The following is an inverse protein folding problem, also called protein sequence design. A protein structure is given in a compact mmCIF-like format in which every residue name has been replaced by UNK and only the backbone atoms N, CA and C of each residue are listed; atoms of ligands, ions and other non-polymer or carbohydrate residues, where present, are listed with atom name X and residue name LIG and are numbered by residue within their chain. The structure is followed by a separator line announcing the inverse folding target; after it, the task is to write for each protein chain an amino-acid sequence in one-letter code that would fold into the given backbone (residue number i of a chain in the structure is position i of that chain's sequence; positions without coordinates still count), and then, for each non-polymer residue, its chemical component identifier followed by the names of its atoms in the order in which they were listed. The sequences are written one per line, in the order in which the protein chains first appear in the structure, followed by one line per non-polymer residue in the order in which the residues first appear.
data_IF_836672743073
#
_entry.id   IF_836672743073
#
_cell.length_a   1.000
_cell.length_b   1.000
_cell.length_c   1.000
_cell.angle_alpha   90.00
_cell.angle_beta   90.00
_cell.angle_gamma   90.00
#
_symmetry.space_group_name_H-M   'P 1'
#
loop_
_entity.id
_entity.type
_entity.pdbx_description
1 polymer ?
#
# COMPACT_ATOMS: atom_id res chain seq x y z
N UNK A 1 41.75 -91.59 15.47
CA UNK A 1 41.69 -91.08 14.04
C UNK A 1 40.72 -90.37 13.91
N UNK A 2 41.07 -89.13 13.67
CA UNK A 2 40.58 -87.69 13.65
C UNK A 2 39.90 -86.98 12.44
N UNK A 3 38.53 -86.86 12.55
CA UNK A 3 38.03 -86.57 11.05
C UNK A 3 37.82 -85.03 11.65
N UNK A 4 38.29 -84.40 11.13
CA UNK A 4 38.07 -83.05 10.84
C UNK A 4 36.69 -82.82 9.80
N UNK A 5 35.40 -82.29 10.77
CA UNK A 5 34.35 -81.63 9.76
C UNK A 5 34.24 -79.86 9.65
N UNK A 6 34.50 -79.66 8.06
CA UNK A 6 34.78 -78.33 7.90
C UNK A 6 33.70 -77.26 7.81
N UNK A 7 33.60 -76.84 8.66
CA UNK A 7 32.25 -75.49 8.82
C UNK A 7 32.60 -74.81 8.02
N UNK A 8 31.60 -74.48 7.08
CA UNK A 8 31.06 -73.21 5.94
C UNK A 8 30.15 -72.17 6.40
N UNK A 9 30.66 -71.02 6.79
CA UNK A 9 30.66 -70.18 6.81
C UNK A 9 30.04 -69.79 5.86
N UNK A 10 28.74 -69.08 5.85
CA UNK A 10 27.50 -68.58 5.04
C UNK A 10 27.49 -66.72 5.56
N UNK A 11 28.51 -65.85 4.49
CA UNK A 11 28.11 -64.28 4.79
C UNK A 11 27.34 -63.79 4.06
N UNK A 12 26.09 -63.67 5.02
CA UNK A 12 24.99 -62.73 5.12
C UNK A 12 25.14 -61.25 4.55
N UNK A 13 25.55 -61.26 3.18
CA UNK A 13 25.51 -59.11 3.51
C UNK A 13 24.01 -58.37 3.82
N UNK A 14 24.14 -57.95 5.03
CA UNK A 14 22.56 -57.45 4.67
C UNK A 14 22.67 -56.01 4.40
N UNK A 15 22.29 -55.85 3.08
CA UNK A 15 22.13 -54.59 2.46
C UNK A 15 20.97 -53.79 3.08
N UNK A 16 21.97 -52.85 4.13
CA UNK A 16 20.71 -51.42 4.60
C UNK A 16 20.71 -50.37 3.83
N UNK A 17 19.42 -50.38 3.16
CA UNK A 17 18.74 -49.28 2.22
C UNK A 17 18.07 -48.29 3.23
N UNK A 18 19.52 -47.17 3.71
CA UNK A 18 18.52 -46.18 4.38
C UNK A 18 17.75 -45.18 3.40
N UNK A 19 16.02 -45.44 3.18
CA UNK A 19 15.34 -44.44 2.67
C UNK A 19 15.68 -43.31 3.65
N UNK A 20 16.12 -42.49 2.67
CA UNK A 20 16.27 -40.61 3.33
C UNK A 20 14.53 -40.27 2.93
N UNK A 21 13.99 -40.28 3.86
CA UNK A 21 12.63 -39.36 4.05
C UNK A 21 13.13 -38.04 3.53
N UNK A 22 13.11 -37.24 2.81
CA UNK A 22 12.76 -35.72 2.57
C UNK A 22 11.57 -35.27 2.52
N UNK A 23 11.62 -34.70 3.83
CA UNK A 23 10.54 -33.96 4.61
C UNK A 23 10.31 -32.88 4.10
N UNK A 24 9.43 -32.89 3.18
CA UNK A 24 9.12 -31.22 2.05
C UNK A 24 8.40 -30.65 3.65
N UNK A 25 9.10 -29.64 3.95
CA UNK A 25 8.31 -28.85 5.15
C UNK A 25 8.23 -28.08 4.36
N UNK A 26 6.43 -27.91 4.26
CA UNK A 26 5.64 -27.24 3.45
C UNK A 26 5.83 -25.68 4.68
N UNK A 27 6.81 -24.54 4.78
CA UNK A 27 6.20 -23.50 5.09
C UNK A 27 5.12 -22.78 5.22
N UNK A 28 4.45 -22.89 6.25
CA UNK A 28 2.88 -21.83 5.91
C UNK A 28 3.42 -20.28 5.51
N UNK A 29 2.89 -20.19 4.25
CA UNK A 29 3.07 -18.72 3.70
C UNK A 29 2.24 -18.30 4.56
N UNK A 30 2.72 -17.69 5.93
CA UNK A 30 1.71 -16.65 6.56
C UNK A 30 1.39 -15.70 6.01
N UNK A 31 0.59 -14.79 5.20
CA UNK A 31 0.40 -13.79 4.42
C UNK A 31 0.26 -12.87 5.38
N UNK A 32 1.03 -11.72 5.46
CA UNK A 32 0.87 -11.07 6.47
C UNK A 32 -0.61 -10.32 5.98
N UNK A 33 -1.59 -10.10 7.24
CA UNK A 33 -2.58 -9.27 7.16
C UNK A 33 -2.44 -8.03 7.25
N UNK A 34 -0.76 -7.27 7.56
CA UNK A 34 -0.85 -6.03 7.61
C UNK A 34 -0.69 -5.45 6.21
N UNK A 35 -1.04 -4.56 6.17
CA UNK A 35 -0.35 -3.44 4.27
C UNK A 35 0.78 -3.22 4.25
N UNK A 36 1.34 -3.83 3.31
CA UNK A 36 2.83 -3.34 2.88
C UNK A 36 3.20 -1.79 2.85
N UNK A 37 3.87 -0.82 3.47
CA UNK A 37 4.39 -0.06 3.58
C UNK A 37 4.59 0.52 2.25
N UNK A 38 4.59 1.30 1.26
CA UNK A 38 4.67 2.23 -0.09
C UNK A 38 5.01 3.70 -0.23
N UNK A 39 6.12 3.78 -1.40
CA UNK A 39 6.59 5.37 -1.46
C UNK A 39 6.30 5.49 -2.86
N UNK A 40 5.53 6.80 -2.76
CA UNK A 40 5.69 7.77 -4.22
C UNK A 40 6.98 8.78 -4.18
N UNK A 41 7.34 9.18 -5.20
CA UNK A 41 8.07 10.34 -5.46
C UNK A 41 7.67 11.22 -6.39
N UNK A 42 7.83 12.24 -7.05
CA UNK A 42 7.92 13.40 -8.20
C UNK A 42 9.20 14.16 -7.73
N UNK A 43 9.23 14.91 -9.03
CA UNK A 43 9.62 15.88 -9.11
C UNK A 43 9.43 17.40 -9.74
N UNK A 44 9.25 18.29 -9.12
CA UNK A 44 8.56 19.50 -9.48
C UNK A 44 9.37 20.84 -9.51
N UNK A 45 9.60 21.57 -10.54
CA UNK A 45 10.78 22.80 -10.19
C UNK A 45 12.05 22.74 -9.44
N UNK A 46 12.61 21.60 -10.13
CA UNK A 46 13.82 20.75 -9.04
C UNK A 46 13.83 20.53 -7.78
N UNK A 47 12.44 20.08 -7.16
CA UNK A 47 12.46 19.61 -5.92
C UNK A 47 11.42 18.17 -5.83
N UNK A 48 11.95 17.65 -4.86
CA UNK A 48 11.56 16.58 -4.49
C UNK A 48 10.26 16.47 -3.81
N UNK A 49 9.27 15.79 -4.11
CA UNK A 49 8.18 15.82 -2.84
C UNK A 49 7.95 13.94 -3.01
N UNK A 50 7.10 13.58 -1.70
CA UNK A 50 7.59 12.86 -1.44
C UNK A 50 6.28 12.07 -0.61
N UNK A 51 5.55 10.82 -0.80
CA UNK A 51 4.29 10.64 -0.39
C UNK A 51 4.87 9.00 0.15
N UNK A 52 4.82 9.00 1.78
CA UNK A 52 4.76 7.88 2.21
C UNK A 52 3.23 6.97 2.76
N UNK A 53 3.08 6.15 2.73
CA UNK A 53 1.56 5.38 2.95
C UNK A 53 1.96 3.69 3.22
N UNK A 54 0.96 3.20 3.16
CA UNK A 54 0.39 1.34 3.13
C UNK A 54 -0.62 1.73 2.63
N UNK A 55 -0.46 0.37 1.55
CA UNK A 55 -1.14 -0.02 0.71
C UNK A 55 -1.27 -1.38 0.89
N UNK A 56 -3.35 -1.18 1.71
CA UNK A 56 -4.18 -2.19 1.54
C UNK A 56 -4.22 -2.77 0.57
N UNK A 57 -4.92 -4.40 0.88
CA UNK A 57 -5.59 -5.12 -0.65
C UNK A 57 -7.01 -4.96 -0.44
N UNK A 58 -7.71 -4.98 -1.29
CA UNK A 58 -9.13 -5.44 -1.34
C UNK A 58 -9.48 -6.66 -0.80
N UNK A 59 -8.73 -7.72 -1.17
CA UNK A 59 -9.05 -9.08 -0.34
C UNK A 59 -10.76 -9.76 -0.89
N UNK A 60 -11.43 -9.52 -2.22
CA UNK A 60 -12.84 -9.40 -2.39
C UNK A 60 -14.02 -8.69 -1.53
N UNK A 61 -13.17 -7.70 -1.01
CA UNK A 61 -14.20 -6.93 -0.25
C UNK A 61 -14.91 -5.53 -1.10
N UNK A 62 -15.61 -4.71 -0.62
CA UNK A 62 -16.11 -3.21 -1.38
C UNK A 62 -15.15 -2.56 -0.97
N UNK A 63 -14.59 -1.49 -1.72
CA UNK A 63 -13.83 -0.74 -1.40
C UNK A 63 -14.71 0.41 -0.69
N UNK A 64 -16.02 1.08 -1.41
CA UNK A 64 -16.69 1.87 -0.94
C UNK A 64 -17.93 1.29 -0.25
N UNK A 65 -17.99 1.50 1.05
CA UNK A 65 -18.94 1.15 2.09
C UNK A 65 -18.35 0.34 3.22
N UNK A 66 -17.83 -0.84 2.85
CA UNK A 66 -16.55 -1.83 3.54
C UNK A 66 -15.35 -1.51 4.27
N UNK A 67 -14.14 -0.87 3.04
CA UNK A 67 -13.59 -0.31 3.62
C UNK A 67 -13.39 1.58 4.09
N UNK A 68 -13.56 1.74 2.12
CA UNK A 68 -14.32 3.34 3.19
C UNK A 68 -15.36 3.75 3.13
N UNK A 69 -15.55 4.41 4.51
CA UNK A 69 -17.22 4.58 4.47
C UNK A 69 -17.53 5.85 4.67
N UNK A 70 -18.61 6.31 4.01
CA UNK A 70 -19.32 7.42 3.45
C UNK A 70 -19.63 8.20 4.42
N UNK A 71 -19.15 9.87 4.02
CA UNK A 71 -18.95 10.78 5.32
C UNK A 71 -18.09 10.38 6.49
N UNK A 72 -17.32 9.83 6.66
CA UNK A 72 -16.48 8.77 7.57
C UNK A 72 -14.76 9.98 6.33
N UNK A 73 -13.69 10.77 7.92
CA UNK A 73 -12.63 10.84 7.21
C UNK A 73 -11.85 9.40 7.35
N UNK A 74 -11.19 8.57 6.19
CA UNK A 74 -10.25 7.92 5.77
C UNK A 74 -8.84 8.49 5.90
N UNK A 75 -8.16 7.41 6.66
CA UNK A 75 -6.42 7.73 6.74
C UNK A 75 -5.65 7.81 5.37
N UNK A 76 -6.03 7.59 3.66
CA UNK A 76 -5.95 7.28 2.96
C UNK A 76 -4.95 6.22 2.65
N UNK A 77 -4.96 5.40 3.70
CA UNK A 77 -4.06 3.86 3.48
C UNK A 77 -4.39 3.35 4.61
N UNK A 78 -3.33 2.56 5.59
CA UNK A 78 -3.66 1.63 6.49
C UNK A 78 -2.39 1.70 7.10
N UNK A 79 -2.42 1.48 8.85
CA UNK A 79 -1.96 1.33 9.83
C UNK A 79 -0.69 2.88 9.83
N UNK A 80 0.11 3.31 9.52
CA UNK A 80 0.57 4.67 9.87
C UNK A 80 -0.59 5.55 9.16
N UNK A 81 0.22 7.01 9.21
CA UNK A 81 -0.90 7.97 8.60
C UNK A 81 0.05 8.04 7.31
N UNK A 82 -0.30 8.04 6.00
CA UNK A 82 -0.34 8.55 4.63
C UNK A 82 0.54 9.78 5.13
N UNK A 83 1.72 9.82 4.52
CA UNK A 83 2.77 11.64 4.67
C UNK A 83 3.08 12.07 3.47
N UNK A 84 2.88 13.37 3.54
CA UNK A 84 3.50 14.40 2.23
C UNK A 84 4.40 14.85 2.82
N UNK A 85 5.63 15.06 2.14
CA UNK A 85 6.57 15.88 2.06
C UNK A 85 6.87 16.91 1.36
N UNK A 86 7.00 17.79 1.64
CA UNK A 86 7.67 18.98 -0.04
C UNK A 86 8.06 19.89 0.76
N UNK A 87 9.87 20.50 0.20
CA UNK A 87 10.51 21.58 -0.05
C UNK A 87 9.83 22.84 0.08
N UNK A 88 9.04 22.93 -1.03
CA UNK A 88 8.47 24.24 -1.35
C UNK A 88 7.07 24.02 -1.12
N UNK A 89 6.52 25.63 -1.70
CA UNK A 89 4.96 25.54 -1.49
C UNK A 89 4.08 25.26 -2.57
N UNK A 90 3.22 24.97 -2.24
CA UNK A 90 2.35 23.87 -3.37
C UNK A 90 1.03 24.44 -3.25
N UNK A 91 0.45 24.62 -4.67
CA UNK A 91 -0.96 24.67 -4.56
C UNK A 91 -1.41 23.06 -4.98
N UNK A 92 -1.84 22.84 -4.33
CA UNK A 92 -3.01 21.11 -3.93
C UNK A 92 -4.17 21.56 -4.13
N UNK A 93 -5.03 21.17 -5.81
CA UNK A 93 -6.17 21.73 -6.13
C UNK A 93 -6.52 23.40 -5.27
N UNK A 94 -7.31 23.49 -4.93
CA UNK A 94 -7.45 25.17 -4.16
C UNK A 94 -6.25 25.09 -2.98
N UNK A 95 -5.85 24.57 -2.30
CA UNK A 95 -5.02 24.74 -1.81
C UNK A 95 -3.62 25.24 -1.21
N UNK A 96 -3.61 26.01 -0.91
CA UNK A 96 -1.98 26.59 -0.79
C UNK A 96 -1.50 26.25 0.51
N UNK A 97 -0.86 25.12 0.00
CA UNK A 97 -0.24 24.31 1.05
C UNK A 97 1.48 24.35 1.45
N UNK A 98 2.24 25.27 2.25
CA UNK A 98 3.60 25.90 2.73
C UNK A 98 4.10 24.60 2.74
N UNK A 99 5.89 24.98 2.30
CA UNK A 99 6.62 23.81 2.79
C UNK A 99 6.44 23.23 3.97
N UNK A 100 6.79 21.89 3.80
CA UNK A 100 6.85 21.24 5.27
C UNK A 100 6.51 19.85 5.33
N UNK A 101 5.81 18.74 5.96
CA UNK A 101 5.67 17.49 6.24
C UNK A 101 3.78 17.66 6.69
N UNK A 102 2.80 16.86 6.50
CA UNK A 102 1.46 17.03 6.19
C UNK A 102 1.02 15.28 6.53
N UNK A 103 -0.39 14.86 7.34
CA UNK A 103 -0.88 13.86 7.11
C UNK A 103 -1.95 14.29 6.09
N UNK A 104 -2.23 13.19 5.17
CA UNK A 104 -2.99 13.05 4.22
C UNK A 104 -4.15 12.20 4.64
N UNK A 105 -5.20 12.95 4.42
CA UNK A 105 -7.05 12.42 4.86
C UNK A 105 -7.45 12.27 3.48
N UNK A 106 -8.64 11.65 3.03
CA UNK A 106 -9.49 12.06 2.42
C UNK A 106 -10.90 11.86 3.39
N UNK A 107 -12.26 12.29 2.65
CA UNK A 107 -13.21 11.80 2.94
C UNK A 107 -14.31 11.84 1.29
N UNK A 108 -14.82 10.84 1.91
CA UNK A 108 -16.03 10.63 0.10
C UNK A 108 -17.30 11.23 0.99
N UNK A 109 -18.09 11.79 0.25
CA UNK A 109 -19.35 12.54 0.46
C UNK A 109 -20.38 12.22 -0.55
N UNK A 110 -21.51 13.01 -0.54
CA UNK A 110 -23.06 12.57 -1.58
C UNK A 110 -22.15 13.40 -2.39
N UNK A 111 -21.83 14.93 -2.22
CA UNK A 111 -20.91 15.48 -3.03
C UNK A 111 -19.78 15.25 -3.72
N UNK A 112 -19.07 14.05 -3.70
CA UNK A 112 -18.00 13.41 -3.68
C UNK A 112 -16.91 13.69 -2.65
N UNK A 113 -15.12 13.04 -3.46
CA UNK A 113 -14.51 12.88 -2.89
C UNK A 113 -13.60 14.66 -2.22
N UNK A 114 -13.01 14.51 -1.60
CA UNK A 114 -12.20 15.44 -0.75
C UNK A 114 -10.74 15.07 -0.16
N UNK A 115 -9.94 16.00 -0.52
CA UNK A 115 -8.34 15.39 0.11
C UNK A 115 -8.25 16.63 1.49
N UNK A 116 -7.88 15.91 2.64
CA UNK A 116 -7.39 16.86 3.45
C UNK A 116 -6.09 16.79 3.76
N UNK A 117 -5.53 18.41 4.21
CA UNK A 117 -4.08 18.13 4.70
C UNK A 117 -4.55 19.01 5.80
N UNK A 118 -3.68 18.10 6.61
CA UNK A 118 -3.77 17.72 8.23
C UNK A 118 -2.34 18.30 8.84
N UNK A 119 -2.03 18.87 10.10
CA UNK A 119 -0.53 19.56 9.98
C UNK A 119 -0.17 18.69 11.08
N UNK A 120 -0.96 17.69 11.49
CA UNK A 120 -0.31 17.19 12.74
C UNK A 120 0.40 15.74 12.09
N UNK A 121 1.36 15.20 12.74
CA UNK A 121 2.34 14.46 11.97
C UNK A 121 2.94 13.33 13.14
N UNK A 122 3.60 12.38 12.59
CA UNK A 122 3.78 11.25 13.60
C UNK A 122 2.72 10.21 14.45
N UNK A 123 1.23 10.62 14.20
CA UNK A 123 0.40 10.11 14.82
C UNK A 123 0.14 8.48 14.29
N UNK A 124 -0.87 8.00 14.25
CA UNK A 124 -1.85 6.94 13.61
C UNK A 124 -2.48 6.82 13.08
N UNK A 125 -2.67 6.71 11.85
CA UNK A 125 -3.75 7.02 10.67
C UNK A 125 -4.99 7.07 11.28
N UNK A 126 -5.53 6.70 12.37
CA UNK A 126 -6.61 6.69 13.23
C UNK A 126 -7.30 8.09 14.03
N UNK A 127 -5.69 8.74 14.43
CA UNK A 127 -5.89 9.49 15.44
C UNK A 127 -6.06 11.40 14.94
N UNK A 128 -7.10 11.03 13.92
CA UNK A 128 -7.72 12.56 13.06
C UNK A 128 -7.71 13.33 14.21
N UNK A 129 -7.31 14.65 14.02
CA UNK A 129 -7.71 15.62 14.90
C UNK A 129 -8.03 17.04 13.52
N UNK A 130 -9.50 17.02 13.73
CA UNK A 130 -9.88 18.03 12.46
C UNK A 130 -9.64 19.48 12.89
N UNK A 131 -8.86 20.04 14.08
CA UNK A 131 -8.42 21.37 14.11
C UNK A 131 -7.10 21.34 13.82
N UNK A 132 -6.52 20.82 13.20
CA UNK A 132 -5.04 20.87 13.01
C UNK A 132 -5.06 20.51 11.46
N UNK A 133 -6.61 20.61 10.47
CA UNK A 133 -6.50 20.64 8.67
C UNK A 133 -6.11 22.28 8.82
N UNK A 134 -4.88 22.12 7.60
CA UNK A 134 -4.67 23.01 6.70
C UNK A 134 -5.49 23.23 5.98
N UNK A 135 -6.50 22.34 5.18
CA UNK A 135 -7.55 22.87 4.78
C UNK A 135 -7.92 21.45 3.58
N UNK A 136 -9.07 21.78 2.74
CA UNK A 136 -9.56 20.24 2.29
C UNK A 136 -9.88 21.07 0.74
N UNK A 137 -9.96 20.45 0.01
CA UNK A 137 -9.65 20.48 -1.46
C UNK A 137 -10.58 19.34 -2.63
N UNK A 138 -11.32 19.02 -3.33
CA UNK A 138 -12.16 18.64 -4.16
C UNK A 138 -11.23 17.53 -5.00
N UNK A 139 -11.17 16.42 -5.54
CA UNK A 139 -10.58 15.18 -5.93
C UNK A 139 -11.83 15.12 -6.96
N UNK A 140 -11.18 14.91 -8.29
CA UNK A 140 -11.83 14.60 -9.32
C UNK A 140 -11.85 13.22 -9.53
N UNK A 141 -13.23 12.48 -10.13
CA UNK A 141 -12.59 11.02 -9.87
C UNK A 141 -13.64 10.39 -11.11
N UNK A 142 -12.74 9.58 -11.69
CA UNK A 142 -13.50 8.75 -12.78
C UNK A 142 -13.80 7.15 -12.11
N UNK A 143 -15.26 7.15 -11.78
CA UNK A 143 -15.72 5.63 -11.68
C UNK A 143 -15.26 5.15 -12.94
N UNK A 144 -14.03 4.07 -12.93
CA UNK A 144 -14.21 2.80 -14.92
C UNK A 144 -15.24 1.49 -13.80
N UNK A 145 -16.19 2.03 -14.76
CA UNK A 145 -17.36 0.59 -14.49
C UNK A 145 -17.21 0.29 -15.86
N UNK A 146 -16.26 0.20 -16.52
CA UNK A 146 -16.60 -0.32 -17.77
C UNK A 146 -16.08 -2.12 -17.34
N UNK A 147 -16.44 -3.02 -17.81
CA UNK A 147 -16.54 -4.60 -17.77
C UNK A 147 -15.25 -5.01 -17.97
N UNK A 148 -14.79 -4.53 -18.85
CA UNK A 148 -13.52 -5.13 -19.19
C UNK A 148 -12.10 -4.77 -17.66
N UNK A 149 -12.32 -3.71 -17.12
CA UNK A 149 -11.16 -3.41 -16.17
C UNK A 149 -11.24 -3.97 -15.31
N UNK A 150 -9.91 -4.17 -14.48
CA UNK A 150 -9.66 -5.19 -13.88
C UNK A 150 -9.66 -3.82 -12.73
N UNK A 151 -9.72 -4.39 -11.45
CA UNK A 151 -10.06 -3.64 -10.15
C UNK A 151 -8.21 -3.21 -9.51
N UNK A 152 -7.76 -2.07 -9.17
CA UNK A 152 -6.84 -1.83 -8.03
C UNK A 152 -6.69 -2.68 -6.97
N UNK A 153 -6.33 -4.36 -7.43
CA UNK A 153 -6.29 -4.82 -5.64
C UNK A 153 -5.38 -4.49 -4.57
N UNK A 154 -4.49 -2.89 -5.03
CA UNK A 154 -4.19 -2.50 -3.83
C UNK A 154 -4.44 -1.26 -4.01
N UNK A 155 -4.27 -0.21 -3.02
CA UNK A 155 -4.35 1.20 -3.09
C UNK A 155 -3.00 1.56 -3.87
N UNK A 156 -2.81 2.29 -4.53
CA UNK A 156 -2.20 3.01 -5.21
C UNK A 156 -2.43 3.94 -5.13
N UNK A 157 -1.03 5.38 -4.25
CA UNK A 157 -1.15 6.51 -4.58
C UNK A 157 -0.04 7.15 -5.01
N UNK A 158 0.05 7.86 -6.74
CA UNK A 158 1.32 7.70 -7.12
C UNK A 158 1.49 9.69 -7.72
N UNK A 159 2.17 9.97 -8.54
CA UNK A 159 2.41 11.14 -9.13
C UNK A 159 2.39 11.02 -10.79
N UNK A 160 0.87 11.32 -11.62
CA UNK A 160 1.27 11.15 -12.55
C UNK A 160 1.49 12.90 -13.76
N UNK A 161 1.98 12.50 -15.02
CA UNK A 161 1.30 13.38 -15.64
C UNK A 161 2.63 14.37 -15.04
N UNK A 162 3.61 14.31 -14.61
CA UNK A 162 4.50 15.51 -14.26
C UNK A 162 5.28 16.01 -15.19
N UNK A 163 5.73 17.37 -15.13
CA UNK A 163 6.40 18.37 -15.84
C UNK A 163 6.74 19.70 -15.24
N UNK A 164 7.80 20.10 -15.49
CA UNK A 164 8.20 21.77 -15.16
C UNK A 164 7.70 21.91 -13.14
N UNK A 165 6.52 22.41 -13.72
CA UNK A 165 6.19 22.77 -12.25
C UNK A 165 4.95 22.46 -11.64
N UNK A 166 4.70 20.66 -12.20
CA UNK A 166 3.31 20.38 -12.61
C UNK A 166 3.51 19.47 -12.29
N UNK A 167 2.41 18.39 -11.52
CA UNK A 167 2.11 17.12 -11.28
C UNK A 167 0.67 17.15 -10.70
N UNK A 168 0.13 15.69 -11.60
CA UNK A 168 -1.12 15.11 -10.79
C UNK A 168 -0.75 14.09 -9.91
N UNK A 169 -1.61 14.44 -8.81
CA UNK A 169 -1.92 13.05 -7.13
C UNK A 169 -3.07 12.07 -7.74
N UNK A 170 -2.89 11.12 -7.92
CA UNK A 170 -3.84 9.67 -8.54
C UNK A 170 -3.76 9.16 -6.94
N UNK A 171 -4.96 8.63 -6.95
CA UNK A 171 -5.42 8.17 -5.91
C UNK A 171 -6.51 6.27 -6.33
N UNK A 172 -5.81 5.00 -6.49
CA UNK A 172 -6.39 4.48 -7.13
C UNK A 172 -6.95 3.17 -5.82
N UNK A 173 -7.65 2.76 -6.43
CA UNK A 173 -8.17 1.38 -5.08
C UNK A 173 -9.82 1.16 -5.72
N UNK A 174 -9.58 -0.15 -6.34
CA UNK A 174 -10.89 -0.86 -6.39
C UNK A 174 -11.18 -0.29 -7.97
N UNK A 175 -11.96 0.19 -8.56
CA UNK A 175 -12.82 0.73 -9.56
C UNK A 175 -13.11 2.21 -9.55
N UNK A 176 -12.05 2.73 -8.60
CA UNK A 176 -12.04 3.62 -8.42
C UNK A 176 -10.86 4.59 -8.76
N UNK A 177 -10.99 5.69 -9.19
CA UNK A 177 -9.69 6.24 -9.11
C UNK A 177 -10.12 8.25 -9.08
N UNK A 178 -9.26 8.44 -8.08
CA UNK A 178 -9.69 9.96 -7.83
C UNK A 178 -8.03 10.51 -8.10
N UNK A 179 -8.30 11.86 -8.48
CA UNK A 179 -7.12 12.80 -8.93
C UNK A 179 -7.33 14.25 -8.72
N UNK A 180 -6.33 15.01 -8.50
CA UNK A 180 -5.94 16.36 -8.84
C UNK A 180 -4.92 16.88 -8.97
N UNK A 181 -5.10 18.36 -9.52
CA UNK A 181 -3.36 19.36 -9.58
C UNK A 181 -2.60 19.42 -8.86
N UNK A 182 -1.38 19.39 -8.81
CA UNK A 182 -0.21 20.05 -7.69
C UNK A 182 0.44 20.41 -8.68
N UNK A 183 0.96 22.19 -7.95
CA UNK A 183 1.61 23.29 -8.99
C UNK A 183 2.47 23.74 -8.06
N UNK A 184 4.01 24.10 -8.11
CA UNK A 184 4.88 24.57 -7.37
C UNK A 184 4.09 26.50 -7.35
N UNK A 185 4.16 27.04 -6.38
CA UNK A 185 4.10 28.47 -6.00
C UNK A 185 5.37 29.35 -6.36
#
# INVERSE_FOLDING_TARGET
MIVFSKVKTMATIACLCAALAVSAQSTPVTGSTESPAAHSSTTINGKQITLDYSAPSIRGRQVLGELIQVNKVWRTGDNAATTLKTPIDLKIGDLVVPAGTYTVYSIVTTKGYQLIINKQTGQSGADYDQSQDLGRTRLNTNDTTDDNDQPFEKLVIDFENTHDKKTELHIKWGYSESWLHISAL
#
